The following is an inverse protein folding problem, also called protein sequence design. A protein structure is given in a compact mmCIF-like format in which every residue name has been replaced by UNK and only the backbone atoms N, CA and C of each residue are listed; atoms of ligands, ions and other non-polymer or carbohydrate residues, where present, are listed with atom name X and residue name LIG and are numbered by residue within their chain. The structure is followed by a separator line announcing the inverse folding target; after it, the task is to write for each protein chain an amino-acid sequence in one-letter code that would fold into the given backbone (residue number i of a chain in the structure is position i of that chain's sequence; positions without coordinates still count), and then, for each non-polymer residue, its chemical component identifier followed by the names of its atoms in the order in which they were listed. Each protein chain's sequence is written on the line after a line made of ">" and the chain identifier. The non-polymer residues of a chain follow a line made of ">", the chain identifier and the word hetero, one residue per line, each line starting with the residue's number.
data_IF_508058726175
#
_entry.id   IF_508058726175
#
_cell.length_a   1.000
_cell.length_b   1.000
_cell.length_c   1.000
_cell.angle_alpha   90.00
_cell.angle_beta   90.00
_cell.angle_gamma   90.00
#
_symmetry.space_group_name_H-M   'P 1'
#
loop_
_entity.id
_entity.type
_entity.pdbx_description
1 polymer ?
#
# COMPACT_ATOMS: atom_id res chain seq x y z
N UNK A 1 6.85 -6.03 6.78
CA UNK A 1 6.55 -4.98 5.54
C UNK A 1 5.95 -5.19 4.31
N UNK A 2 5.33 -4.13 3.81
CA UNK A 2 4.17 -4.45 3.08
C UNK A 2 4.97 -4.45 1.24
N UNK A 3 3.54 -4.87 0.01
CA UNK A 3 4.56 -4.53 -1.33
C UNK A 3 4.91 -3.51 -1.73
N UNK A 4 5.88 -3.43 -2.34
CA UNK A 4 6.25 -2.20 -3.48
C UNK A 4 4.95 -2.37 -4.59
N UNK A 5 4.60 -2.89 -4.59
CA UNK A 5 3.79 -2.74 -5.90
C UNK A 5 2.01 -2.44 -4.78
N UNK A 6 1.21 -1.78 -5.44
CA UNK A 6 0.04 -1.51 -5.88
C UNK A 6 -1.19 -2.69 -5.86
N UNK A 7 -0.58 -2.85 -6.60
CA UNK A 7 -0.91 -4.74 -7.47
C UNK A 7 -0.70 -6.22 -7.46
N UNK A 8 -0.96 -7.26 -7.48
CA UNK A 8 -0.89 -8.55 -7.46
C UNK A 8 1.05 -8.44 -8.54
N UNK A 9 1.50 -8.87 -8.21
CA UNK A 9 3.16 -9.22 -8.80
C UNK A 9 3.05 -10.88 -8.63
N UNK A 10 4.07 -11.34 -9.70
CA UNK A 10 4.71 -12.40 -9.87
C UNK A 10 6.14 -12.44 -9.25
N UNK A 11 6.62 -13.37 -8.85
CA UNK A 11 8.35 -13.64 -8.63
C UNK A 11 8.89 -13.88 -9.95
N UNK A 12 9.68 -13.58 -10.71
CA UNK A 12 10.41 -14.35 -12.12
C UNK A 12 11.71 -14.81 -11.11
N UNK A 13 12.48 -14.29 -10.20
CA UNK A 13 13.60 -14.73 -9.54
C UNK A 13 13.87 -14.62 -8.43
N UNK A 14 13.94 -15.57 -7.99
CA UNK A 14 14.26 -16.06 -6.47
C UNK A 14 15.63 -15.20 -5.87
N UNK A 15 15.50 -15.06 -4.49
CA UNK A 15 16.54 -14.88 -3.63
C UNK A 15 17.27 -15.77 -3.55
N UNK A 16 18.63 -15.84 -3.82
CA UNK A 16 19.67 -16.94 -3.98
C UNK A 16 19.66 -18.03 -4.86
N UNK A 17 18.90 -17.58 -5.92
CA UNK A 17 18.99 -18.33 -7.05
C UNK A 17 20.26 -18.34 -8.02
N UNK A 18 21.52 -19.30 -7.89
CA UNK A 18 22.55 -19.63 -8.42
C UNK A 18 22.60 -19.21 -10.22
N UNK A 19 23.87 -18.38 -10.26
CA UNK A 19 23.20 -18.21 -12.04
C UNK A 19 24.56 -17.20 -12.23
N UNK A 20 24.98 -16.80 -13.34
CA UNK A 20 25.81 -15.96 -13.92
C UNK A 20 26.11 -14.57 -13.46
N UNK A 21 25.33 -14.09 -11.94
CA UNK A 21 25.65 -12.87 -11.31
C UNK A 21 26.67 -12.96 -10.82
N UNK A 22 27.35 -11.50 -10.34
CA UNK A 22 28.83 -11.29 -9.76
C UNK A 22 29.14 -11.96 -8.86
N UNK A 23 28.14 -12.12 -7.91
CA UNK A 23 28.42 -12.79 -6.87
C UNK A 23 27.90 -14.24 -6.85
N UNK A 24 27.78 -15.39 -7.93
CA UNK A 24 27.58 -16.48 -8.09
C UNK A 24 26.07 -16.87 -8.09
N UNK A 25 25.16 -15.69 -7.39
CA UNK A 25 23.66 -16.08 -7.62
C UNK A 25 23.03 -14.70 -7.13
N UNK A 26 21.56 -14.31 -7.21
CA UNK A 26 20.62 -13.41 -7.11
C UNK A 26 20.63 -12.83 -5.58
N UNK A 27 20.94 -11.74 -5.63
CA UNK A 27 20.92 -10.94 -4.30
C UNK A 27 20.06 -10.09 -3.83
N UNK A 28 18.86 -10.36 -4.34
CA UNK A 28 17.36 -9.82 -4.24
C UNK A 28 16.36 -10.79 -4.57
N UNK A 29 15.13 -10.23 -4.98
CA UNK A 29 14.39 -11.00 -5.43
C UNK A 29 13.63 -9.79 -6.39
N UNK A 30 13.73 -10.44 -7.73
CA UNK A 30 12.65 -9.96 -9.00
C UNK A 30 11.56 -10.13 -9.34
N UNK A 31 10.54 -9.05 -9.13
CA UNK A 31 9.31 -9.21 -9.79
C UNK A 31 8.48 -8.17 -10.37
N UNK A 32 7.96 -8.90 -11.34
CA UNK A 32 6.60 -8.15 -12.60
C UNK A 32 5.70 -8.00 -11.86
N UNK A 33 4.72 -6.47 -12.23
CA UNK A 33 3.68 -6.36 -11.99
C UNK A 33 3.13 -5.64 -13.21
N UNK A 34 2.31 -6.37 -14.06
CA UNK A 34 2.13 -6.20 -15.42
C UNK A 34 0.78 -4.86 -15.62
N UNK A 35 0.07 -5.06 -14.45
CA UNK A 35 -1.00 -4.13 -14.48
C UNK A 35 -0.80 -2.68 -13.65
N UNK A 36 0.44 -2.42 -13.17
CA UNK A 36 0.46 -1.21 -12.48
C UNK A 36 2.28 -1.11 -12.07
N UNK A 37 2.62 -0.59 -13.06
CA UNK A 37 4.10 -0.31 -13.04
C UNK A 37 4.85 0.42 -11.89
N UNK A 38 3.72 0.98 -10.96
CA UNK A 38 4.17 2.12 -9.77
C UNK A 38 5.27 1.08 -8.79
N UNK A 39 6.39 1.92 -8.27
CA UNK A 39 7.54 0.84 -7.28
C UNK A 39 6.65 2.35 -6.09
N UNK A 40 6.38 1.90 -5.01
CA UNK A 40 6.70 2.83 -3.86
C UNK A 40 7.12 2.52 -2.51
N UNK A 41 7.56 2.98 -1.79
CA UNK A 41 8.45 2.39 -0.24
C UNK A 41 7.70 1.43 0.13
N UNK A 42 8.24 0.31 0.50
CA UNK A 42 7.83 -0.64 1.42
C UNK A 42 8.09 -0.26 3.01
N UNK A 43 7.78 0.71 3.53
CA UNK A 43 8.25 1.37 4.59
C UNK A 43 8.21 2.70 4.93
N UNK A 44 7.86 3.21 6.17
CA UNK A 44 8.79 4.78 6.77
C UNK A 44 10.48 4.91 6.43
N UNK A 45 11.01 5.32 6.28
CA UNK A 45 12.62 5.70 6.22
C UNK A 45 12.73 6.99 5.44
N UNK A 46 14.53 7.06 5.74
CA UNK A 46 15.33 7.60 5.14
C UNK A 46 16.27 7.57 3.52
N UNK A 47 16.33 8.40 2.33
CA UNK A 47 16.71 7.74 1.45
C UNK A 47 18.71 7.79 1.54
N UNK A 48 19.11 7.23 1.33
CA UNK A 48 20.69 6.70 1.56
C UNK A 48 21.26 6.75 0.58
N UNK A 49 21.31 6.52 -0.75
CA UNK A 49 21.60 6.39 -1.73
C UNK A 49 20.42 6.41 -2.89
N UNK A 50 20.76 7.30 -4.17
CA UNK A 50 19.95 7.19 -5.53
C UNK A 50 21.29 7.15 -6.38
N UNK A 51 21.07 6.11 -7.39
CA UNK A 51 22.03 5.51 -8.60
C UNK A 51 23.97 5.93 -8.37
N UNK A 52 23.81 5.20 -7.26
CA UNK A 52 25.35 5.52 -6.41
C UNK A 52 25.30 3.98 -5.97
N UNK A 53 24.82 2.78 -6.29
CA UNK A 53 25.42 1.53 -6.27
C UNK A 53 26.02 0.67 -7.14
N UNK A 54 26.32 1.31 -8.40
CA UNK A 54 26.91 0.70 -9.47
C UNK A 54 26.03 0.47 -10.39
N UNK A 55 26.52 0.31 -11.78
CA UNK A 55 25.58 0.48 -13.21
C UNK A 55 24.97 -0.43 -13.67
N UNK A 56 25.37 -1.84 -12.81
CA UNK A 56 24.36 -3.02 -13.12
C UNK A 56 23.02 -2.72 -12.73
N UNK A 57 22.76 -2.00 -11.27
CA UNK A 57 21.32 -1.87 -11.08
C UNK A 57 20.64 -0.91 -11.52
N UNK A 58 21.14 0.11 -12.79
CA UNK A 58 20.33 0.96 -13.10
C UNK A 58 20.17 2.14 -12.51
N UNK A 59 19.16 2.90 -12.76
CA UNK A 59 18.10 3.77 -12.24
C UNK A 59 17.65 2.68 -10.66
N UNK A 60 18.25 3.42 -9.59
CA UNK A 60 17.96 2.64 -9.00
C UNK A 60 17.90 3.92 -6.99
N UNK A 61 16.96 3.11 -6.39
CA UNK A 61 16.99 4.43 -4.66
C UNK A 61 17.20 2.72 -3.74
N UNK A 62 18.25 3.59 -2.67
CA UNK A 62 18.25 3.02 -1.54
C UNK A 62 18.05 3.92 -0.33
N UNK A 63 17.30 3.27 0.64
CA UNK A 63 16.67 3.91 1.61
C UNK A 63 17.14 2.83 3.03
N UNK A 64 17.03 3.50 4.47
CA UNK A 64 16.98 2.67 5.48
C UNK A 64 15.70 2.96 6.37
N UNK A 65 14.91 1.82 6.66
CA UNK A 65 13.62 1.84 7.37
C UNK A 65 13.77 2.46 8.35
N UNK A 66 12.75 3.15 9.50
CA UNK A 66 12.89 3.07 10.77
C UNK A 66 13.00 2.21 11.40
N UNK A 67 12.90 0.96 11.13
CA UNK A 67 12.90 -0.21 11.70
C UNK A 67 14.53 -0.86 11.27
N UNK A 68 15.39 0.03 11.07
CA UNK A 68 17.12 -0.14 10.73
C UNK A 68 17.27 -1.12 9.34
N UNK A 69 16.03 -1.77 8.70
CA UNK A 69 16.32 -2.53 7.14
C UNK A 69 16.70 -1.55 5.85
N UNK A 70 17.85 -1.74 5.72
CA UNK A 70 18.03 -1.26 4.33
C UNK A 70 17.42 -2.21 3.09
N UNK A 71 16.90 -1.31 2.11
CA UNK A 71 16.02 -1.39 0.81
C UNK A 71 16.57 -1.00 -0.31
N UNK A 72 17.14 -1.51 -1.35
CA UNK A 72 17.45 -1.19 -2.89
C UNK A 72 15.94 -1.97 -3.77
N UNK A 73 15.74 -0.39 -4.11
CA UNK A 73 14.93 -0.56 -5.30
C UNK A 73 15.35 -0.15 -6.58
N UNK A 74 15.59 -1.34 -7.57
CA UNK A 74 16.64 -1.24 -9.17
C UNK A 74 15.71 -1.58 -10.09
N UNK A 75 16.53 -1.21 -11.06
CA UNK A 75 16.15 -1.68 -12.93
C UNK A 75 14.83 -0.64 -13.23
N UNK A 76 14.87 0.61 -12.31
CA UNK A 76 13.70 1.41 -12.45
C UNK A 76 13.52 2.13 -14.09
N UNK A 77 12.54 2.47 -14.40
CA UNK A 77 12.05 2.70 -15.56
C UNK A 77 12.93 4.56 -15.85
N UNK A 78 13.05 5.13 -14.58
CA UNK A 78 13.22 6.86 -15.02
C UNK A 78 14.05 7.28 -13.63
N UNK A 79 14.87 7.76 -13.52
CA UNK A 79 15.34 8.25 -12.21
C UNK A 79 14.84 8.58 -11.37
N UNK A 80 14.95 8.24 -9.80
CA UNK A 80 14.51 8.20 -9.05
C UNK A 80 14.41 10.06 -8.70
N UNK A 81 13.03 10.51 -8.02
CA UNK A 81 13.39 11.91 -7.93
C UNK A 81 13.29 12.22 -6.33
N UNK A 82 12.95 11.20 -5.59
CA UNK A 82 13.65 11.57 -4.11
C UNK A 82 15.18 12.05 -4.37
N UNK A 83 15.60 12.42 -3.32
CA UNK A 83 17.11 12.85 -3.18
C UNK A 83 18.07 12.18 -1.96
N UNK A 84 18.93 12.16 -1.81
CA UNK A 84 19.42 11.33 -0.56
C UNK A 84 19.32 12.57 0.65
N UNK A 85 19.17 11.94 1.91
CA UNK A 85 18.21 12.32 2.98
C UNK A 85 17.07 12.82 3.01
N UNK A 86 16.45 12.68 2.27
CA UNK A 86 15.23 12.91 2.08
C UNK A 86 14.23 11.59 2.67
N UNK A 87 13.37 12.36 3.54
CA UNK A 87 12.42 10.95 4.36
C UNK A 87 11.21 10.54 3.53
N UNK A 88 11.23 9.36 3.41
CA UNK A 88 10.25 8.72 2.87
C UNK A 88 9.45 8.13 3.82
N UNK A 89 7.96 8.20 3.08
CA UNK A 89 7.20 7.94 3.89
C UNK A 89 6.46 6.16 3.12
N UNK A 90 5.99 5.40 3.67
CA UNK A 90 5.36 4.05 3.51
C UNK A 90 4.36 4.15 2.27
N UNK A 91 4.67 3.59 0.89
CA UNK A 91 3.90 4.02 -0.07
C UNK A 91 4.11 5.04 -0.91
N UNK A 92 4.95 6.21 -0.46
CA UNK A 92 5.52 6.82 -1.42
C UNK A 92 5.84 6.82 -2.52
N UNK A 93 5.72 7.15 -3.76
CA UNK A 93 6.20 6.62 -5.20
C UNK A 93 7.47 7.25 -5.19
N UNK A 94 8.11 5.90 -5.36
CA UNK A 94 10.21 6.09 -5.29
C UNK A 94 10.30 5.79 -6.87
N UNK A 95 9.65 5.42 -7.86
CA UNK A 95 9.42 5.24 -9.17
C UNK A 95 8.54 4.59 -10.02
N UNK A 96 8.91 4.11 -11.21
CA UNK A 96 8.17 3.17 -12.25
C UNK A 96 9.14 1.89 -12.30
N UNK A 97 8.73 0.72 -12.29
CA UNK A 97 9.07 -0.71 -12.96
C UNK A 97 9.79 -0.42 -14.39
N UNK A 98 11.06 -0.90 -14.31
CA UNK A 98 11.47 -0.71 -15.70
C UNK A 98 12.37 -1.69 -15.88
N UNK A 99 13.43 -1.30 -17.10
CA UNK A 99 14.98 -2.26 -17.72
C UNK A 99 15.81 -1.60 -17.87
N UNK A 100 16.09 -0.74 -16.82
CA UNK A 100 17.73 0.11 -16.79
C UNK A 100 18.86 -0.72 -16.32
N UNK A 101 20.20 -0.56 -16.85
CA UNK A 101 21.31 -1.29 -16.00
C UNK A 101 21.45 -2.70 -16.67
N UNK A 102 21.84 -3.60 -16.12
CA UNK A 102 21.99 -4.98 -16.67
C UNK A 102 20.75 -5.89 -16.54
N UNK A 103 19.33 -5.60 -17.13
CA UNK A 103 18.13 -6.21 -16.48
C UNK A 103 17.50 -6.57 -18.01
N UNK A 104 17.19 -8.29 -18.52
CA UNK A 104 16.39 -8.62 -19.89
C UNK A 104 15.32 -8.25 -20.37
N UNK A 105 14.50 -7.66 -19.10
CA UNK A 105 13.31 -7.33 -19.40
C UNK A 105 12.81 -6.60 -18.15
N UNK A 106 11.70 -5.76 -18.59
CA UNK A 106 10.91 -4.76 -16.88
C UNK A 106 10.55 -5.66 -15.95
N UNK A 107 11.31 -5.13 -15.15
CA UNK A 107 10.93 -5.97 -14.11
C UNK A 107 11.59 -4.46 -12.44
N UNK A 108 11.47 -5.07 -11.04
CA UNK A 108 12.08 -4.52 -9.99
C UNK A 108 12.91 -5.73 -9.51
N UNK A 109 13.75 -5.21 -9.28
CA UNK A 109 14.57 -6.09 -8.29
C UNK A 109 15.01 -4.96 -6.55
N UNK A 110 14.44 -6.26 -6.16
CA UNK A 110 14.44 -5.65 -4.41
C UNK A 110 15.39 -6.62 -3.79
N UNK A 111 16.47 -5.58 -3.04
CA UNK A 111 17.22 -6.23 -1.46
C UNK A 111 16.82 -5.70 -0.37
N UNK A 112 17.09 -6.20 0.47
CA UNK A 112 16.85 -5.92 1.81
C UNK A 112 18.31 -6.19 2.77
N UNK A 113 18.89 -5.41 3.80
CA UNK A 113 20.13 -5.88 4.20
C UNK A 113 19.77 -5.26 5.94
N UNK A 114 20.06 -6.05 6.66
CA UNK A 114 20.09 -5.93 8.01
C UNK A 114 21.60 -5.16 8.12
N UNK A 115 21.80 -3.57 8.00
CA UNK A 115 22.96 -2.80 8.32
C UNK A 115 22.42 -1.75 8.47
N UNK A 116 23.51 -0.88 8.72
CA UNK A 116 23.30 0.75 8.87
C UNK A 116 23.52 1.69 7.45
N UNK A 117 23.93 0.49 6.73
CA UNK A 117 24.32 1.52 5.35
C UNK A 117 23.90 0.66 3.94
N UNK A 118 23.26 0.63 3.42
CA UNK A 118 24.01 -0.29 1.93
C UNK A 118 25.07 -0.96 1.68
N UNK A 119 25.40 -1.81 1.37
CA UNK A 119 27.26 -2.26 0.61
C UNK A 119 26.80 -4.01 0.11
N UNK A 120 27.25 -3.70 -1.27
CA UNK A 120 27.02 -4.78 -2.27
C UNK A 120 27.46 -6.10 -1.45
N UNK A 121 26.38 -6.67 -1.63
CA UNK A 121 25.96 -8.80 -1.28
C UNK A 121 26.56 -8.72 0.21
N UNK A 122 26.39 -8.09 0.76
CA UNK A 122 26.44 -8.21 2.54
C UNK A 122 25.11 -8.07 3.50
N UNK A 123 25.29 -9.14 4.12
CA UNK A 123 24.26 -9.01 5.43
C UNK A 123 22.50 -9.25 4.41
N UNK A 124 22.63 -9.79 3.74
CA UNK A 124 21.18 -9.45 2.88
C UNK A 124 20.43 -10.66 3.33
N UNK A 125 18.84 -10.25 3.77
CA UNK A 125 17.76 -10.62 4.23
C UNK A 125 17.32 -11.12 2.66
N UNK A 126 16.24 -12.28 3.34
CA UNK A 126 15.21 -12.77 1.77
C UNK A 126 14.12 -12.34 2.03
N UNK A 127 13.67 -11.13 0.92
CA UNK A 127 12.88 -10.43 0.76
C UNK A 127 11.82 -10.84 1.21
N UNK A 128 10.84 -12.32 0.75
CA UNK A 128 9.99 -13.16 1.42
C UNK A 128 9.66 -13.50 2.72
N UNK A 129 10.53 -13.22 3.25
CA UNK A 129 10.47 -13.18 4.50
C UNK A 129 10.07 -12.05 5.27
N UNK A 130 9.96 -10.70 4.98
CA UNK A 130 9.54 -9.62 5.54
C UNK A 130 9.03 -8.83 4.94
N UNK A 131 8.84 -8.64 3.54
CA UNK A 131 7.63 -8.47 2.59
C UNK A 131 6.52 -9.14 2.38
N UNK A 132 5.06 -8.87 3.04
CA UNK A 132 4.02 -9.34 2.56
C UNK A 132 3.69 -8.98 1.67
N UNK A 133 3.65 -9.67 0.10
CA UNK A 133 3.53 -9.52 -1.29
C UNK A 133 1.83 -9.09 -1.28
N UNK A 134 0.98 -9.36 -0.69
CA UNK A 134 -0.51 -9.52 -0.70
C UNK A 134 -1.30 -8.00 -0.40
N UNK A 135 -0.04 -7.52 0.78
CA UNK A 135 -0.85 -6.11 1.07
C UNK A 135 -0.54 -4.76 0.58
N UNK A 136 -1.48 -4.44 -0.02
CA UNK A 136 -1.13 -3.28 -1.39
C UNK A 136 -1.74 -1.86 -1.24
N UNK A 137 -1.71 -0.89 -1.24
CA UNK A 137 -2.52 0.33 -1.38
C UNK A 137 -4.16 0.16 -1.77
N UNK A 138 -4.43 0.31 -0.48
CA UNK A 138 -5.68 -0.17 -1.39
C UNK A 138 -6.39 1.80 -1.91
N UNK A 139 -6.84 1.69 -3.59
CA UNK A 139 -6.82 3.27 -3.99
C UNK A 139 -7.85 3.00 -3.98
N UNK A 140 -9.17 2.67 -3.29
CA UNK A 140 -10.43 2.95 -2.48
C UNK A 140 -9.96 4.02 -1.44
N UNK A 141 -9.69 5.94 -1.63
CA UNK A 141 -10.00 6.68 -0.96
C UNK A 141 -10.93 6.27 -0.04
N UNK A 142 -10.65 5.48 1.27
CA UNK A 142 -11.99 5.79 2.29
C UNK A 142 -11.44 7.25 2.94
N UNK A 143 -12.22 8.09 2.32
CA UNK A 143 -12.52 9.38 2.14
C UNK A 143 -13.19 9.29 3.59
N UNK A 144 -12.41 9.90 4.61
CA UNK A 144 -13.23 10.11 6.11
C UNK A 144 -13.70 11.39 5.58
N UNK A 145 -14.92 11.36 5.22
CA UNK A 145 -15.72 12.56 5.08
C UNK A 145 -16.41 13.15 6.49
N UNK A 146 -16.41 13.84 6.91
CA UNK A 146 -17.39 14.34 7.89
C UNK A 146 -18.20 14.97 7.48
N UNK A 147 -19.66 14.62 6.73
CA UNK A 147 -20.59 15.71 6.38
C UNK A 147 -21.76 15.01 7.11
N UNK A 148 -22.43 15.93 7.18
CA UNK A 148 -23.95 15.58 7.67
C UNK A 148 -25.05 14.75 7.30
N UNK A 149 -25.38 14.09 7.45
CA UNK A 149 -26.10 13.23 7.18
C UNK A 149 -28.17 13.18 7.06
N UNK A 150 -28.56 13.19 6.30
CA UNK A 150 -29.91 13.62 6.39
C UNK A 150 -30.57 12.32 6.18
N UNK A 151 -31.52 11.72 6.81
CA UNK A 151 -32.08 10.58 6.77
C UNK A 151 -33.01 10.50 5.44
N UNK A 152 -33.65 9.83 5.10
CA UNK A 152 -34.82 9.49 4.36
C UNK A 152 -36.56 9.59 5.43
N UNK A 153 -37.56 9.64 4.45
CA UNK A 153 -38.77 9.49 5.54
C UNK A 153 -39.12 8.53 5.89
N UNK A 154 -38.38 7.16 5.38
CA UNK A 154 -38.43 5.86 6.40
C UNK A 154 -37.27 5.87 7.12
N UNK A 155 -37.70 4.70 8.30
CA UNK A 155 -36.45 4.26 9.11
C UNK A 155 -35.41 3.69 8.09
N UNK A 156 -34.27 3.72 8.36
CA UNK A 156 -33.31 3.12 7.76
C UNK A 156 -33.02 2.05 8.55
N UNK A 157 -32.70 0.75 8.11
CA UNK A 157 -32.01 -0.65 8.97
C UNK A 157 -30.42 0.31 9.11
N UNK A 158 -29.71 -0.21 10.22
CA UNK A 158 -28.46 0.02 10.35
C UNK A 158 -27.42 -1.46 10.88
N UNK A 159 -26.53 -1.41 10.18
CA UNK A 159 -25.79 -3.17 9.93
C UNK A 159 -24.39 -2.66 10.80
N UNK A 160 -23.69 -3.94 11.07
CA UNK A 160 -22.71 -3.78 11.77
C UNK A 160 -21.22 -3.84 10.62
N UNK A 161 -21.60 -4.74 9.41
CA UNK A 161 -20.56 -5.00 8.19
C UNK A 161 -21.29 -4.48 6.96
N UNK A 162 -20.31 -3.88 6.57
CA UNK A 162 -20.57 -4.20 4.58
C UNK A 162 -20.62 -4.86 3.95
N UNK A 163 -21.07 -5.79 4.21
CA UNK A 163 -21.56 -7.34 3.77
C UNK A 163 -22.96 -7.93 4.63
N UNK A 164 -23.16 -7.18 5.52
CA UNK A 164 -24.28 -7.81 6.08
C UNK A 164 -25.60 -6.30 5.65
N UNK A 165 -25.03 -5.23 5.45
CA UNK A 165 -25.42 -3.99 4.64
C UNK A 165 -25.72 -3.90 3.24
N UNK A 166 -25.12 -4.67 2.38
CA UNK A 166 -25.22 -4.80 1.16
C UNK A 166 -26.02 -5.79 0.73
N UNK A 167 -26.34 -6.92 1.59
CA UNK A 167 -27.31 -8.19 1.71
C UNK A 167 -28.41 -7.49 2.25
N UNK A 168 -28.77 -6.38 2.72
CA UNK A 168 -29.44 -6.85 3.81
C UNK A 168 -29.86 -7.70 5.04
N UNK A 169 -29.05 -8.30 5.77
CA UNK A 169 -29.35 -8.97 6.50
C UNK A 169 -29.00 -8.88 7.88
N UNK A 170 -28.99 -9.34 9.33
CA UNK A 170 -28.97 -9.34 10.50
C UNK A 170 -28.57 -7.88 10.68
N UNK A 171 -29.60 -6.86 10.62
CA UNK A 171 -29.80 -5.08 10.98
C UNK A 171 -29.40 -5.44 12.60
N UNK A 172 -28.55 -4.50 13.17
CA UNK A 172 -28.69 -4.26 14.58
C UNK A 172 -29.21 -2.96 14.98
N UNK A 173 -29.89 -2.40 13.91
CA UNK A 173 -30.97 -1.20 14.84
C UNK A 173 -31.53 -0.57 13.59
N UNK A 174 -31.86 0.71 13.75
CA UNK A 174 -32.73 1.14 12.88
C UNK A 174 -31.92 2.96 12.95
N UNK A 175 -31.84 3.63 12.38
CA UNK A 175 -31.67 4.94 12.08
C UNK A 175 -33.37 6.04 11.52
N UNK A 176 -33.96 6.77 12.54
CA UNK A 176 -34.89 7.06 12.46
C UNK A 176 -34.64 8.36 11.29
N UNK A 177 -35.93 8.75 10.77
CA UNK A 177 -35.86 10.14 9.72
C UNK A 177 -35.42 11.44 10.19
N UNK A 178 -35.00 11.66 11.40
CA UNK A 178 -35.54 12.99 12.35
C UNK A 178 -33.95 12.65 13.14
N UNK A 179 -33.42 11.29 13.22
CA UNK A 179 -31.85 11.39 13.81
C UNK A 179 -30.91 12.02 12.78
N UNK A 180 -30.32 12.91 14.12
CA UNK A 180 -29.28 13.91 13.18
C UNK A 180 -27.90 12.88 13.25
N UNK A 181 -27.39 12.58 11.74
CA UNK A 181 -26.39 11.80 11.96
C UNK A 181 -25.15 12.24 10.89
N UNK A 182 -24.23 12.15 10.97
CA UNK A 182 -22.66 12.64 10.52
C UNK A 182 -22.17 11.30 9.36
N UNK A 183 -22.19 11.52 8.39
CA UNK A 183 -21.15 10.14 7.21
C UNK A 183 -20.02 10.44 7.31
N UNK A 184 -19.29 9.27 7.79
CA UNK A 184 -17.84 9.72 8.53
C UNK A 184 -17.19 8.76 6.90
N UNK A 185 -17.76 7.56 6.33
CA UNK A 185 -17.06 7.02 5.01
C UNK A 185 -18.16 6.47 4.18
N UNK A 186 -17.41 6.05 2.80
CA UNK A 186 -18.35 5.45 2.27
C UNK A 186 -17.69 3.92 1.62
N UNK A 187 -18.11 2.79 1.76
CA UNK A 187 -17.53 1.64 2.04
C UNK A 187 -18.26 0.88 0.90
N UNK A 188 -17.89 0.25 -0.58
CA UNK A 188 -18.83 -0.41 -1.28
C UNK A 188 -20.02 0.17 -1.41
N UNK A 189 -21.09 1.16 -1.14
CA UNK A 189 -21.95 1.41 -1.56
C UNK A 189 -22.85 1.31 -0.48
N UNK A 190 -22.34 1.30 0.66
CA UNK A 190 -22.75 1.90 2.41
C UNK A 190 -22.05 2.93 2.99
N UNK A 191 -22.99 3.61 3.83
CA UNK A 191 -22.41 4.21 4.64
C UNK A 191 -22.13 4.28 5.91
N UNK A 192 -21.09 4.73 6.15
CA UNK A 192 -20.99 4.92 7.63
C UNK A 192 -21.15 5.74 8.53
N UNK A 193 -22.42 5.76 9.33
CA UNK A 193 -22.82 6.90 10.22
C UNK A 193 -22.51 7.04 11.89
N UNK A 194 -21.89 7.83 11.99
CA UNK A 194 -22.35 7.93 13.68
C UNK A 194 -23.20 8.84 14.08
N UNK A 195 -23.79 8.41 14.72
CA UNK A 195 -25.25 9.47 15.20
C UNK A 195 -25.78 9.07 16.61
N UNK A 196 -26.56 10.00 17.28
CA UNK A 196 -26.48 10.31 18.30
C UNK A 196 -28.27 9.69 18.45
N UNK A 197 -28.36 8.92 19.82
CA UNK A 197 -29.87 8.66 20.66
C UNK A 197 -29.88 9.83 21.37
N UNK A 198 -30.74 9.58 22.03
CA UNK A 198 -31.40 10.64 22.96
C UNK A 198 -30.51 10.41 24.52
N UNK A 199 -29.92 9.38 24.65
CA UNK A 199 -28.68 8.62 25.46
C UNK A 199 -27.48 8.11 25.14
N UNK A 200 -27.25 7.64 23.85
CA UNK A 200 -26.02 7.22 23.50
C UNK A 200 -25.92 7.62 22.19
N UNK A 201 -24.09 7.45 21.98
CA UNK A 201 -24.00 7.86 20.75
C UNK A 201 -23.21 5.98 20.31
N UNK A 202 -23.99 5.96 19.09
CA UNK A 202 -24.40 4.80 18.04
C UNK A 202 -23.35 5.08 16.83
N UNK A 203 -22.71 3.98 15.67
CA UNK A 203 -22.41 3.72 14.51
C UNK A 203 -23.09 2.28 14.11
N UNK A 204 -22.32 2.58 12.30
CA UNK A 204 -22.67 1.46 11.67
C UNK A 204 -22.95 1.51 10.10
N UNK A 205 -23.42 0.85 9.25
CA UNK A 205 -23.56 1.04 8.27
C UNK A 205 -25.03 1.29 7.45
N UNK A 206 -25.28 1.99 6.59
CA UNK A 206 -26.68 1.88 6.16
C UNK A 206 -26.50 2.22 5.06
N UNK A 207 -27.79 1.59 3.92
CA UNK A 207 -27.91 1.13 2.46
C UNK A 207 -28.34 2.16 2.17
N UNK A 208 -28.16 3.30 0.79
CA UNK A 208 -28.68 4.36 0.31
C UNK A 208 -30.28 3.88 0.18
N UNK A 209 -30.68 4.31 1.16
CA UNK A 209 -32.66 4.35 0.80
C UNK A 209 -33.27 5.90 0.92
N UNK A 210 -32.56 6.44 0.69
CA UNK A 210 -33.22 8.12 0.24
C UNK A 210 -32.89 9.48 1.27
N UNK A 211 -31.39 9.12 2.14
CA UNK A 211 -30.44 9.71 2.43
C UNK A 211 -29.54 10.17 2.31
N UNK A 212 -29.37 11.32 2.33
CA UNK A 212 -28.36 12.54 1.42
C UNK A 212 -27.28 12.60 2.33
N UNK A 213 -26.36 12.97 1.72
CA UNK A 213 -24.83 13.68 2.82
C UNK A 213 -25.79 15.43 1.94
N UNK A 214 -25.56 15.94 3.12
CA UNK A 214 -26.40 17.80 3.29
C UNK A 214 -24.89 18.56 3.15
#
# INVERSE_FOLDING_TARGET
>A
MRSPFNKPSRQTTAFKKSGSWSCGYHTGVDRVCDTDKTIVAIADGTVQRVNDCGSSYGNHVVYRTNSGIVVLCAHLAQKPTVTVGQKVKQGQMLGTMGNTGNSSGAHLHIELQNSTAWSYAKNLLDPNKYIDWNEFFKTEKEEFMEQPWKNGSTKEPVYQTVADCKNKRNSIGFLSPNEKATCTAIAQGCYLLLYNTATTQKCGFVAYNGGVMV
#
